data_IF_062894374454
#
_entry.id   IF_062894374454
#
_cell.length_a   1.000
_cell.length_b   1.000
_cell.length_c   1.000
_cell.angle_alpha   90.00
_cell.angle_beta   90.00
_cell.angle_gamma   90.00
#
_symmetry.space_group_name_H-M   'P 1'
#
loop_
_entity.id
_entity.type
_entity.pdbx_description
1 polymer ?
#
# COMPACT_ATOMS: atom_id res chain seq x y z
N UNK A 1 -4.41 12.09 11.18
CA UNK A 1 -3.12 11.03 11.67
C UNK A 1 -3.20 10.36 12.83
N UNK A 2 -2.92 9.20 13.26
CA UNK A 2 -2.52 8.57 14.29
C UNK A 2 -0.98 8.95 14.90
N UNK A 3 -1.69 9.44 16.47
CA UNK A 3 -0.44 9.98 17.15
C UNK A 3 0.43 8.87 17.74
N UNK A 4 1.78 8.53 17.08
CA UNK A 4 3.13 7.44 17.94
C UNK A 4 2.30 6.90 19.45
N UNK A 5 2.03 8.07 20.23
CA UNK A 5 2.20 7.49 21.55
C UNK A 5 0.71 6.33 21.49
N UNK A 6 -0.22 6.91 20.54
CA UNK A 6 -1.56 5.80 20.60
C UNK A 6 -1.22 4.41 20.31
N UNK A 7 -0.02 4.76 19.26
CA UNK A 7 0.60 2.83 18.90
C UNK A 7 1.24 2.51 20.19
N UNK A 8 2.38 3.19 20.28
CA UNK A 8 3.15 2.53 21.46
C UNK A 8 1.94 1.79 22.82
N UNK A 9 1.02 2.75 23.07
CA UNK A 9 0.06 2.59 24.25
C UNK A 9 -0.67 1.40 23.40
N UNK A 10 -1.09 1.14 22.43
CA UNK A 10 -2.07 0.07 21.55
C UNK A 10 -1.33 -1.39 21.33
N UNK A 11 0.22 -1.36 21.13
CA UNK A 11 1.02 -2.30 20.80
C UNK A 11 2.04 -2.71 22.22
N UNK A 12 1.97 -2.10 23.34
CA UNK A 12 2.48 -2.05 24.40
C UNK A 12 4.14 -1.98 23.98
N UNK A 13 4.48 -1.18 22.85
CA UNK A 13 5.34 -1.27 22.55
C UNK A 13 6.30 0.23 22.83
N UNK A 14 7.15 0.40 24.21
CA UNK A 14 7.82 1.53 23.88
C UNK A 14 8.74 2.51 22.80
N UNK A 15 9.59 1.18 22.21
CA UNK A 15 10.53 1.37 21.34
C UNK A 15 9.60 1.77 19.76
N UNK A 16 8.16 1.31 19.29
CA UNK A 16 7.75 1.44 18.22
C UNK A 16 7.58 3.17 17.65
N UNK A 17 8.01 3.09 16.84
CA UNK A 17 9.01 4.32 16.22
C UNK A 17 8.06 4.52 14.82
N UNK A 18 7.76 5.97 14.59
CA UNK A 18 6.99 6.21 13.33
C UNK A 18 8.04 6.57 12.29
N UNK A 19 8.29 5.71 11.41
CA UNK A 19 9.23 5.75 10.10
C UNK A 19 8.68 6.66 9.31
N UNK A 20 7.41 7.19 9.04
CA UNK A 20 6.69 7.96 7.91
C UNK A 20 6.21 8.40 8.39
N UNK A 21 5.80 9.92 8.14
CA UNK A 21 4.13 10.39 8.38
C UNK A 21 4.44 11.65 7.42
N UNK A 22 2.87 11.20 6.52
CA UNK A 22 2.46 12.26 5.04
C UNK A 22 1.30 13.50 5.90
N UNK A 23 1.92 14.72 4.68
CA UNK A 23 0.64 16.02 5.33
C UNK A 23 -0.60 15.39 4.70
N UNK A 24 -0.55 14.05 3.90
CA UNK A 24 -1.77 12.97 3.40
C UNK A 24 -2.47 12.30 4.62
N UNK A 25 -2.36 12.14 5.61
CA UNK A 25 -2.65 11.21 6.61
C UNK A 25 -2.41 10.49 6.66
N UNK A 26 -1.15 9.73 5.97
CA UNK A 26 -0.96 8.29 5.88
C UNK A 26 0.50 8.38 6.97
N UNK A 27 0.57 7.19 7.44
CA UNK A 27 1.99 7.13 8.58
C UNK A 27 2.22 5.85 8.43
N UNK A 28 3.18 5.04 8.61
CA UNK A 28 4.40 4.27 8.71
C UNK A 28 4.54 4.14 10.02
N UNK A 29 4.96 2.84 10.75
CA UNK A 29 5.70 2.38 12.20
C UNK A 29 6.10 1.37 11.78
N UNK A 30 7.43 1.09 12.55
CA UNK A 30 7.98 0.20 12.92
C UNK A 30 7.99 -0.60 14.32
N UNK A 31 7.52 -1.65 14.73
CA UNK A 31 7.69 -1.88 16.12
C UNK A 31 8.99 -3.02 16.54
N UNK A 32 8.92 -3.46 17.49
CA UNK A 32 10.39 -3.77 17.90
C UNK A 32 9.90 -5.31 17.74
N UNK A 33 8.72 -5.74 17.69
CA UNK A 33 9.15 -6.95 17.38
C UNK A 33 9.85 -7.32 15.77
N UNK A 34 9.80 -6.54 15.04
CA UNK A 34 9.73 -6.73 13.30
C UNK A 34 9.12 -6.14 12.63
N UNK A 35 7.62 -6.19 13.26
CA UNK A 35 6.40 -6.07 12.37
C UNK A 35 6.11 -4.41 11.68
N UNK A 36 5.53 -3.93 10.79
CA UNK A 36 5.41 -2.74 10.39
C UNK A 36 3.94 -2.50 10.17
N UNK A 37 3.20 -1.48 10.76
CA UNK A 37 1.97 -0.99 10.02
C UNK A 37 2.06 0.32 9.13
N UNK A 38 1.05 0.41 8.57
CA UNK A 38 0.60 1.42 7.94
C UNK A 38 -0.84 1.68 7.81
N UNK A 39 -1.21 3.31 8.41
CA UNK A 39 -2.44 4.04 8.50
C UNK A 39 -2.82 4.92 8.11
N UNK A 40 -3.83 4.89 7.22
CA UNK A 40 -4.14 5.67 6.16
C UNK A 40 -5.89 6.67 6.10
N UNK A 41 -6.01 7.72 6.06
CA UNK A 41 -7.15 8.99 6.13
C UNK A 41 -6.77 9.21 4.93
N UNK A 42 -8.34 8.92 3.78
CA UNK A 42 -8.26 9.05 3.17
C UNK A 42 -9.95 9.94 2.42
N UNK A 43 -10.21 11.44 2.26
CA UNK A 43 -10.98 11.77 1.94
C UNK A 43 -11.46 11.61 0.75
N UNK A 44 -12.72 11.68 0.09
CA UNK A 44 -13.36 11.58 -1.75
C UNK A 44 -14.15 12.88 -1.45
N UNK A 45 -14.04 13.37 -2.53
CA UNK A 45 -14.46 14.50 -3.46
C UNK A 45 -16.19 14.50 -3.17
N UNK A 46 -16.84 12.46 -2.90
CA UNK A 46 -17.93 12.24 -3.18
C UNK A 46 -17.96 10.73 -2.63
N UNK A 47 -19.54 10.58 -1.63
CA UNK A 47 -19.39 9.36 -0.76
C UNK A 47 -19.41 8.12 -1.70
N UNK A 48 -19.92 8.37 -3.34
CA UNK A 48 -19.71 7.17 -3.65
C UNK A 48 -18.51 6.84 -4.00
N UNK A 49 -17.46 7.59 -3.83
CA UNK A 49 -16.09 7.13 -4.21
C UNK A 49 -15.45 6.58 -3.27
N UNK A 50 -16.06 7.25 -2.00
CA UNK A 50 -15.59 6.40 -0.90
C UNK A 50 -15.86 5.08 -0.92
N UNK A 51 -16.95 5.02 -1.22
CA UNK A 51 -17.85 3.55 -1.39
C UNK A 51 -17.18 2.51 -2.35
N UNK A 52 -16.52 3.09 -3.25
CA UNK A 52 -16.19 2.27 -4.48
C UNK A 52 -15.07 1.38 -3.78
N UNK A 53 -14.27 2.79 -3.39
CA UNK A 53 -12.66 2.21 -2.42
C UNK A 53 -13.16 1.10 -1.46
N UNK A 54 -13.51 1.85 -0.34
CA UNK A 54 -13.91 0.71 0.21
C UNK A 54 -14.41 -0.99 0.05
N UNK A 55 -15.17 -1.00 -1.13
CA UNK A 55 -15.23 -2.15 -1.76
C UNK A 55 -14.68 -2.94 -2.46
N UNK A 56 -13.66 -2.13 -2.97
CA UNK A 56 -12.49 -2.85 -3.55
C UNK A 56 -11.67 -3.14 -2.43
N UNK A 57 -11.17 -2.54 -1.83
CA UNK A 57 -10.21 -3.04 -0.17
C UNK A 57 -11.00 -4.46 0.18
N UNK A 58 -12.22 -4.49 0.41
CA UNK A 58 -12.74 -5.37 1.07
C UNK A 58 -12.97 -6.56 -0.12
N UNK A 59 -13.10 -6.33 -1.33
CA UNK A 59 -13.10 -7.68 -2.08
C UNK A 59 -11.55 -8.39 -2.57
N UNK A 60 -10.08 -7.38 -2.31
CA UNK A 60 -8.97 -7.65 -2.75
C UNK A 60 -8.35 -7.71 -1.34
N UNK A 61 -7.95 -6.56 -0.73
CA UNK A 61 -6.54 -6.61 0.26
C UNK A 61 -7.18 -7.18 1.78
N UNK A 62 -8.98 -7.31 1.81
CA UNK A 62 -9.09 -7.98 2.85
C UNK A 62 -9.61 -9.06 2.71
N UNK A 63 -10.34 -9.85 1.27
CA UNK A 63 -10.86 -11.17 0.77
C UNK A 63 -9.76 -12.17 1.54
N UNK A 64 -8.24 -11.73 1.92
CA UNK A 64 -7.37 -12.61 2.16
C UNK A 64 -7.20 -12.83 3.18
N UNK A 65 -8.17 -11.62 4.34
CA UNK A 65 -8.27 -11.57 5.84
C UNK A 65 -9.23 -11.94 6.16
N UNK A 66 -9.36 -13.04 6.71
CA UNK A 66 -10.71 -14.00 7.25
C UNK A 66 -10.60 -12.93 8.42
N UNK A 67 -12.27 -12.55 8.89
CA UNK A 67 -12.36 -12.00 9.70
C UNK A 67 -12.44 -12.90 11.16
N UNK A 68 -11.40 -12.28 12.05
CA UNK A 68 -11.07 -13.39 13.17
C UNK A 68 -12.78 -12.93 14.36
N UNK A 69 -12.97 -14.43 14.13
CA UNK A 69 -14.58 -14.88 14.81
C UNK A 69 -14.37 -14.36 16.60
N UNK A 70 -13.52 -13.91 16.86
CA UNK A 70 -13.32 -12.82 18.57
C UNK A 70 -13.29 -11.92 18.31
N UNK A 71 -13.88 -11.22 16.94
CA UNK A 71 -14.01 -9.84 16.77
C UNK A 71 -15.02 -9.27 16.96
N UNK A 72 -15.34 -8.16 17.68
CA UNK A 72 -16.67 -7.44 17.87
C UNK A 72 -17.11 -6.81 16.68
N UNK A 73 -18.28 -7.05 16.28
CA UNK A 73 -19.30 -6.03 14.93
C UNK A 73 -18.28 -4.64 15.23
N UNK A 74 -17.87 -4.23 14.51
CA UNK A 74 -16.82 -2.94 14.01
C UNK A 74 -18.36 -2.03 13.47
N UNK A 75 -18.92 -1.73 13.82
CA UNK A 75 -19.77 -0.89 13.64
C UNK A 75 -20.46 -1.55 12.57
N UNK A 76 -21.51 -0.10 11.95
CA UNK A 76 -22.07 -0.57 10.79
C UNK A 76 -21.52 -0.29 9.77
N UNK A 77 -19.81 0.24 9.30
CA UNK A 77 -19.57 0.18 8.21
C UNK A 77 -17.90 0.28 8.46
N UNK A 78 -17.36 -0.73 9.44
CA UNK A 78 -16.09 -1.17 9.20
C UNK A 78 -16.18 -2.71 9.25
N UNK A 79 -14.46 -3.12 8.82
CA UNK A 79 -14.34 -4.22 8.43
C UNK A 79 -12.79 -4.49 9.34
N UNK A 80 -12.70 -5.66 9.57
CA UNK A 80 -11.50 -5.74 10.18
C UNK A 80 -10.91 -7.59 10.14
N UNK A 81 -10.29 -7.90 9.62
CA UNK A 81 -9.22 -9.53 9.56
C UNK A 81 -7.98 -9.51 9.61
N UNK A 82 -7.75 -10.78 10.05
CA UNK A 82 -6.60 -11.51 10.13
C UNK A 82 -5.87 -12.43 9.16
N UNK A 83 -4.96 -12.56 8.88
CA UNK A 83 -4.12 -13.69 8.25
C UNK A 83 -4.75 -14.74 9.46
N UNK A 84 -4.95 -16.66 8.98
CA UNK A 84 -4.53 -17.69 10.07
C UNK A 84 -3.37 -17.03 10.73
N UNK A 85 -3.43 -17.85 11.91
CA UNK A 85 -2.46 -17.37 12.77
C UNK A 85 -0.88 -17.89 12.33
N UNK A 86 -0.66 -18.91 11.90
CA UNK A 86 0.48 -20.46 11.38
C UNK A 86 0.76 -19.53 10.35
N UNK A 87 0.22 -18.53 9.13
CA UNK A 87 0.44 -17.91 8.11
C UNK A 87 1.56 -17.10 8.43
N UNK A 88 2.78 -17.14 7.08
CA UNK A 88 4.05 -16.23 7.51
C UNK A 88 3.96 -15.42 5.83
N UNK A 89 4.34 -14.15 5.90
CA UNK A 89 4.30 -13.20 6.99
C UNK A 89 2.94 -13.64 7.46
N UNK A 90 2.52 -12.94 8.75
CA UNK A 90 1.31 -12.90 9.60
C UNK A 90 0.65 -11.61 9.20
N UNK A 91 -0.51 -11.37 8.77
CA UNK A 91 -1.14 -10.21 8.29
C UNK A 91 -2.47 -9.80 9.12
N UNK A 92 -2.65 -8.68 9.57
CA UNK A 92 -4.21 -7.89 10.07
C UNK A 92 -4.09 -6.42 9.18
N UNK A 93 -5.68 -6.17 8.80
CA UNK A 93 -6.47 -5.08 8.54
C UNK A 93 -7.50 -4.45 8.87
N UNK A 94 -7.37 -3.98 9.24
CA UNK A 94 -8.74 -2.63 9.59
C UNK A 94 -9.26 -1.54 8.15
N UNK A 95 -10.75 -1.87 7.95
CA UNK A 95 -10.96 -0.24 7.38
C UNK A 95 -12.48 -0.16 7.52
N UNK A 96 -12.47 1.18 7.56
CA UNK A 96 -13.95 2.19 7.81
C UNK A 96 -14.09 3.13 6.92
N UNK A 97 -15.67 2.98 6.38
CA UNK A 97 -16.19 4.23 5.49
C UNK A 97 -17.00 4.90 6.49
N UNK A 98 -16.98 6.57 6.32
CA UNK A 98 -17.82 7.19 7.13
C UNK A 98 -17.67 8.51 6.58
N UNK A 99 -19.07 8.02 5.52
CA UNK A 99 -19.49 8.90 4.68
C UNK A 99 -18.59 9.43 3.27
N UNK A 100 -18.08 10.49 3.45
CA UNK A 100 -16.64 10.41 2.21
C UNK A 100 -15.63 10.53 2.54
N UNK A 101 -14.96 9.84 3.48
CA UNK A 101 -13.84 9.36 3.91
C UNK A 101 -13.57 7.70 4.46
N UNK A 102 -12.37 7.53 4.65
CA UNK A 102 -11.76 6.06 4.52
C UNK A 102 -10.72 6.10 5.56
N UNK A 103 -10.74 5.53 6.56
CA UNK A 103 -9.85 4.99 7.76
C UNK A 103 -9.36 3.68 7.53
N UNK A 104 -7.82 3.28 6.89
CA UNK A 104 -7.13 2.23 7.05
C UNK A 104 -6.31 1.82 7.56
N UNK A 105 -5.85 0.71 7.80
CA UNK A 105 -5.02 -0.04 8.99
C UNK A 105 -4.47 -0.90 7.94
N UNK A 106 -3.21 -0.90 8.25
CA UNK A 106 -2.66 -2.40 7.41
C UNK A 106 -1.37 -2.84 8.36
N UNK A 107 -1.28 -4.28 8.40
CA UNK A 107 -0.09 -4.42 9.18
C UNK A 107 0.51 -6.03 9.18
N UNK A 108 1.57 -6.15 9.30
CA UNK A 108 2.91 -6.96 8.39
C UNK A 108 3.57 -7.61 9.66
N UNK A 109 3.59 -8.65 10.01
CA UNK A 109 4.48 -8.95 11.01
C UNK A 109 5.97 -9.75 10.44
N UNK A 110 7.00 -9.59 11.32
CA UNK A 110 7.95 -10.47 10.19
C UNK A 110 8.09 -12.02 11.37
N UNK A 111 6.85 -12.65 10.42
CA UNK A 111 6.31 -13.79 11.48
C UNK A 111 4.97 -13.84 11.50
N UNK A 112 4.43 -15.36 12.39
CA UNK A 112 3.19 -15.46 12.32
C UNK A 112 2.60 -14.25 13.29
N UNK A 113 1.11 -13.97 13.58
CA UNK A 113 0.57 -13.27 14.05
C UNK A 113 -0.14 -13.84 15.32
N UNK A 114 -0.16 -12.72 16.44
CA UNK A 114 -0.48 -13.03 17.96
C UNK A 114 -2.08 -12.81 17.65
N UNK A 115 -2.78 -12.74 18.72
CA UNK A 115 -4.35 -12.20 19.27
C UNK A 115 -4.02 -10.71 19.70
N UNK A 116 -3.09 -10.45 20.26
CA UNK A 116 -2.86 -9.19 20.74
C UNK A 116 -2.72 -7.97 19.50
N UNK A 117 -2.39 -8.45 18.53
CA UNK A 117 -2.19 -7.30 17.47
C UNK A 117 -3.44 -6.78 17.07
N UNK A 118 -4.55 -8.24 16.87
CA UNK A 118 -6.27 -8.17 16.78
C UNK A 118 -6.79 -7.03 17.58
N UNK A 119 -6.18 -6.67 18.55
CA UNK A 119 -6.81 -5.84 20.01
C UNK A 119 -6.36 -4.63 19.69
N UNK A 120 -5.15 -4.64 19.52
CA UNK A 120 -4.22 -3.31 19.03
C UNK A 120 -4.81 -2.41 18.10
N UNK A 121 -4.89 -3.63 16.55
CA UNK A 121 -5.53 -2.84 15.35
C UNK A 121 -7.06 -2.38 15.41
N UNK A 122 -7.81 -2.63 16.12
CA UNK A 122 -8.69 -2.87 16.41
C UNK A 122 -9.30 -1.51 17.52
N UNK A 123 -7.98 -0.95 18.52
CA UNK A 123 -8.07 0.23 19.20
C UNK A 123 -7.79 1.11 18.99
N UNK A 124 -6.41 1.30 17.12
CA UNK A 124 -6.63 2.03 16.69
C UNK A 124 -7.31 2.41 15.57
N UNK A 125 -8.12 1.46 15.10
CA UNK A 125 -8.93 1.08 13.95
C UNK A 125 -10.37 2.76 14.73
N UNK A 126 -10.94 2.43 15.92
CA UNK A 126 -11.98 3.22 16.64
C UNK A 126 -11.17 4.67 16.83
N UNK A 127 -9.75 4.63 17.48
CA UNK A 127 -9.15 5.86 17.43
C UNK A 127 -9.17 6.92 16.42
N UNK A 128 -8.64 6.02 15.20
CA UNK A 128 -8.58 6.93 14.19
C UNK A 128 -10.01 7.37 13.47
N UNK A 129 -11.15 6.38 13.50
CA UNK A 129 -12.22 6.65 13.29
C UNK A 129 -12.86 7.70 13.98
N UNK A 130 -12.39 8.19 14.73
CA UNK A 130 -13.31 9.26 15.35
C UNK A 130 -12.48 10.30 15.04
N UNK A 131 -11.63 10.66 14.00
CA UNK A 131 -10.81 11.81 14.23
C UNK A 131 -11.37 12.11 12.79
N UNK A 132 -12.34 12.76 12.24
CA UNK A 132 -12.99 13.00 11.14
C UNK A 132 -12.44 14.15 10.27
N UNK A 133 -12.58 14.95 11.80
CA UNK A 133 -12.29 16.60 11.16
C UNK A 133 -10.88 16.90 10.61
N UNK A 134 -9.73 15.94 10.90
CA UNK A 134 -8.35 16.60 10.65
C UNK A 134 -8.00 16.14 8.83
N UNK A 135 -9.08 15.69 8.38
CA UNK A 135 -8.48 14.72 6.97
C UNK A 135 -9.42 15.76 6.07
N UNK A 136 -8.80 17.18 5.42
CA UNK A 136 -8.90 18.05 4.64
C UNK A 136 -7.66 17.38 3.44
N UNK A 137 -8.47 16.32 2.66
CA UNK A 137 -7.47 15.54 1.60
C UNK A 137 -8.02 15.07 0.69
N UNK A 138 -9.07 16.16 -0.58
CA UNK A 138 -9.50 16.16 -1.48
C UNK A 138 -8.30 15.26 -2.65
N UNK A 139 -8.27 14.06 -3.22
CA UNK A 139 -7.22 13.67 -4.14
C UNK A 139 -7.91 13.93 -5.94
N UNK A 140 -7.19 15.09 -6.52
CA UNK A 140 -7.79 15.19 -7.79
C UNK A 140 -7.16 14.36 -8.65
N UNK A 141 -7.08 14.12 -9.94
CA UNK A 141 -7.12 12.89 -10.81
C UNK A 141 -5.38 12.76 -10.75
N UNK A 142 -5.37 10.93 -10.78
CA UNK A 142 -4.10 10.42 -11.13
C UNK A 142 -3.04 10.88 -12.25
N UNK A 143 -1.94 11.30 -11.66
CA UNK A 143 -1.14 11.89 -12.99
C UNK A 143 -0.18 11.40 -13.43
N UNK A 144 -0.18 10.05 -12.82
CA UNK A 144 1.00 8.62 -13.63
C UNK A 144 1.08 8.16 -14.67
N UNK A 145 -0.14 7.51 -14.57
CA UNK A 145 -0.80 7.29 -15.58
C UNK A 145 -2.18 7.54 -16.19
N UNK A 146 -2.44 7.53 -17.89
CA UNK A 146 -3.85 7.75 -18.45
C UNK A 146 -4.49 6.64 -18.76
N UNK A 147 -5.69 7.02 -18.91
CA UNK A 147 -6.93 5.70 -18.72
C UNK A 147 -6.35 4.47 -20.24
N UNK A 148 -5.84 5.53 -21.35
CA UNK A 148 -5.56 4.60 -22.35
C UNK A 148 -4.32 3.51 -21.90
N UNK A 149 -3.28 4.12 -21.29
CA UNK A 149 -1.95 3.45 -20.76
C UNK A 149 -2.64 2.19 -20.25
N UNK A 150 -3.36 2.40 -18.91
CA UNK A 150 -3.94 1.40 -17.83
C UNK A 150 -4.71 0.39 -19.10
N UNK A 151 -5.79 1.00 -19.67
CA UNK A 151 -6.33 -0.33 -20.83
C UNK A 151 -5.28 -1.01 -21.57
N UNK A 152 -3.79 -0.40 -22.31
CA UNK A 152 -3.14 -1.22 -22.52
C UNK A 152 -2.15 -2.15 -21.56
N UNK A 153 -2.13 -2.05 -20.66
CA UNK A 153 -1.18 -2.49 -19.69
C UNK A 153 -1.99 -3.51 -18.69
N UNK A 154 -3.54 -3.03 -18.09
CA UNK A 154 -4.14 -3.93 -17.41
C UNK A 154 -5.50 -4.78 -18.51
N UNK A 155 -5.60 -4.54 -19.77
CA UNK A 155 -6.19 -5.33 -20.65
C UNK A 155 -7.49 -4.91 -20.75
N UNK A 156 -8.30 -5.68 -21.46
CA UNK A 156 -9.77 -5.61 -21.59
C UNK A 156 -10.28 -5.28 -20.50
N UNK A 157 -10.55 -4.41 -19.95
CA UNK A 157 -11.73 -3.99 -19.06
C UNK A 157 -11.84 -2.92 -18.77
N UNK A 158 -12.75 -2.08 -18.09
CA UNK A 158 -12.64 -0.50 -18.00
C UNK A 158 -11.98 -0.36 -16.54
N UNK A 159 -10.81 -0.10 -16.75
CA UNK A 159 -9.48 0.18 -15.50
C UNK A 159 -10.17 1.40 -15.16
N UNK A 160 -10.46 1.29 -13.04
CA UNK A 160 -10.14 2.86 -12.40
C UNK A 160 -9.04 3.03 -12.41
N UNK A 161 -8.91 4.39 -12.51
CA UNK A 161 -8.15 5.30 -12.03
C UNK A 161 -8.29 6.10 -10.77
N UNK A 162 -7.48 6.05 -10.05
CA UNK A 162 -7.60 6.63 -8.79
C UNK A 162 -6.42 7.00 -7.70
N UNK A 163 -6.51 8.24 -7.20
CA UNK A 163 -5.32 8.43 -6.74
C UNK A 163 -5.87 8.28 -5.37
N UNK A 164 -5.15 7.28 -4.26
CA UNK A 164 -4.93 7.35 -2.75
C UNK A 164 -4.82 8.06 -1.62
N UNK A 165 -3.84 8.72 -2.19
CA UNK A 165 -2.88 10.00 -1.51
C UNK A 165 -2.64 10.50 -2.50
N UNK A 166 -1.73 11.83 -1.42
CA UNK A 166 -1.14 13.07 -2.35
C UNK A 166 -0.24 12.44 -3.42
N UNK A 167 0.55 11.35 -2.94
CA UNK A 167 1.67 11.04 -3.84
C UNK A 167 1.54 9.32 -3.80
N UNK A 168 0.31 9.02 -4.31
CA UNK A 168 -0.11 7.32 -4.41
C UNK A 168 -1.41 7.31 -5.47
N UNK A 169 -0.79 6.87 -6.54
CA UNK A 169 -2.18 6.31 -7.60
C UNK A 169 -1.86 5.01 -7.77
N UNK A 170 -3.73 4.31 -7.94
CA UNK A 170 -3.52 3.27 -8.35
C UNK A 170 -4.48 3.00 -9.75
N UNK A 171 -4.15 2.24 -10.51
CA UNK A 171 -5.44 1.53 -11.30
C UNK A 171 -5.43 -0.09 -11.21
N UNK A 172 -6.57 -0.13 -11.01
CA UNK A 172 -6.93 -1.41 -11.45
C UNK A 172 -8.00 -2.23 -12.56
N UNK A 173 -7.83 -3.56 -13.08
CA UNK A 173 -8.99 -3.77 -13.80
C UNK A 173 -9.52 -4.87 -12.82
N UNK A 174 -11.19 -4.75 -13.38
CA UNK A 174 -11.75 -6.44 -12.98
C UNK A 174 -12.02 -6.87 -14.24
N UNK A 175 -12.23 -8.30 -14.33
CA UNK A 175 -11.83 -9.27 -13.09
C UNK A 175 -10.00 -9.64 -13.06
N UNK A 176 -9.60 -9.97 -11.95
CA UNK A 176 -8.27 -10.78 -12.14
C UNK A 176 -7.48 -10.26 -11.51
N UNK A 177 -7.54 -9.40 -10.61
CA UNK A 177 -6.89 -8.87 -9.32
C UNK A 177 -5.26 -8.12 -10.17
N UNK A 178 -5.13 -7.51 -11.73
CA UNK A 178 -4.51 -6.79 -12.29
C UNK A 178 -4.14 -5.35 -11.32
N UNK A 179 -3.37 -4.55 -11.20
CA UNK A 179 -3.45 -3.53 -10.78
C UNK A 179 -1.65 -2.55 -11.68
N UNK A 180 -1.77 -1.66 -11.61
CA UNK A 180 -0.57 -0.91 -11.88
C UNK A 180 -0.92 0.10 -10.40
N UNK A 181 0.52 1.14 -9.73
CA UNK A 181 0.14 1.16 -8.77
C UNK A 181 1.47 2.47 -8.74
N UNK A 182 1.59 3.60 -8.32
CA UNK A 182 2.73 4.75 -8.40
C UNK A 182 2.81 5.35 -6.89
N UNK A 183 3.89 5.26 -6.38
CA UNK A 183 3.94 5.74 -4.76
C UNK A 183 5.32 6.67 -4.62
N UNK A 184 5.11 7.73 -4.43
CA UNK A 184 6.25 8.35 -3.84
C UNK A 184 6.24 8.64 -2.39
N UNK A 185 7.71 8.48 -1.68
CA UNK A 185 8.23 8.73 0.00
C UNK A 185 9.17 9.87 -0.46
N UNK A 186 8.86 11.05 0.35
CA UNK A 186 9.87 12.12 0.57
C UNK A 186 11.11 11.35 1.52
N UNK A 187 12.60 12.08 1.30
CA UNK A 187 13.33 11.21 2.07
C UNK A 187 14.35 9.80 1.54
N UNK A 188 13.83 9.77 0.31
CA UNK A 188 14.49 8.79 -0.44
C UNK A 188 16.25 8.88 -0.63
N UNK A 189 17.04 7.68 0.07
CA UNK A 189 18.47 8.31 -0.51
C UNK A 189 18.80 6.62 -1.15
N UNK A 190 20.54 7.06 -1.92
CA UNK A 190 20.63 6.46 -2.78
C UNK A 190 20.96 4.72 -1.82
N UNK A 191 21.22 4.85 -0.44
CA UNK A 191 21.22 3.96 0.56
C UNK A 191 20.57 2.95 0.50
N UNK A 192 19.19 4.22 1.31
CA UNK A 192 17.84 3.44 1.04
C UNK A 192 17.40 2.11 -0.18
N UNK A 193 17.70 3.33 -0.65
CA UNK A 193 17.19 2.24 -2.65
C UNK A 193 18.12 0.70 -2.41
N UNK A 194 19.82 1.05 -2.35
CA UNK A 194 20.41 -0.09 -2.75
C UNK A 194 20.02 -1.21 -1.38
N UNK A 195 19.66 -0.68 0.00
CA UNK A 195 19.28 -1.31 0.89
C UNK A 195 17.88 -2.55 0.44
N UNK A 196 16.82 -1.56 -0.51
CA UNK A 196 15.56 -1.86 -0.92
C UNK A 196 16.21 -3.07 -1.86
N UNK A 197 17.08 -2.93 -2.79
CA UNK A 197 17.63 -3.51 -4.12
C UNK A 197 18.05 -5.16 -2.97
N UNK A 198 19.36 -4.32 -1.87
CA UNK A 198 19.76 -5.90 -1.24
C UNK A 198 18.96 -7.06 -0.90
N UNK A 199 17.83 -6.22 -0.25
CA UNK A 199 16.46 -7.22 0.45
C UNK A 199 15.82 -8.12 -1.15
N UNK A 200 15.57 -7.01 -1.89
CA UNK A 200 14.99 -7.89 -2.84
C UNK A 200 15.51 -9.02 -3.34
N UNK A 201 16.60 -8.68 -4.00
CA UNK A 201 17.84 -10.10 -4.37
C UNK A 201 17.31 -10.97 -3.79
N UNK A 202 16.97 -11.65 -2.00
CA UNK A 202 16.84 -12.42 -1.42
C UNK A 202 15.60 -13.20 -2.12
N UNK A 203 14.83 -12.82 -3.07
CA UNK A 203 13.85 -13.06 -2.80
C UNK A 203 12.88 -13.02 -4.52
N UNK A 204 13.57 -12.04 -4.96
CA UNK A 204 13.44 -11.83 -6.61
C UNK A 204 14.02 -11.86 -7.31
N UNK A 205 14.17 -12.00 -8.56
CA UNK A 205 14.96 -11.52 -9.48
C UNK A 205 14.81 -10.00 -10.09
N UNK A 206 16.12 -9.76 -9.83
CA UNK A 206 15.92 -8.30 -10.01
C UNK A 206 17.41 -7.36 -10.97
N UNK A 207 16.77 -6.39 -11.22
CA UNK A 207 17.30 -6.00 -12.96
C UNK A 207 17.40 -4.58 -12.54
N UNK A 208 18.75 -4.21 -12.83
CA UNK A 208 19.17 -2.57 -12.96
C UNK A 208 18.54 -2.14 -13.80
N UNK A 209 18.54 -0.67 -13.59
CA UNK A 209 17.89 0.12 -14.32
C UNK A 209 18.65 1.41 -14.87
N UNK A 210 19.85 1.31 -15.13
CA UNK A 210 20.43 3.03 -14.61
C UNK A 210 20.23 4.09 -15.38
N UNK A 211 19.46 3.67 -16.22
CA UNK A 211 18.73 5.16 -17.05
C UNK A 211 18.02 6.29 -15.94
N UNK A 212 17.65 5.24 -15.05
CA UNK A 212 17.00 5.86 -13.36
C UNK A 212 17.91 6.60 -12.77
N UNK A 213 18.65 6.31 -13.01
CA UNK A 213 20.07 6.55 -11.93
C UNK A 213 21.11 5.36 -10.96
N UNK A 214 21.44 5.67 -9.88
CA UNK A 214 22.17 4.70 -9.38
C UNK A 214 21.38 3.41 -8.18
N UNK A 215 21.80 2.86 -8.19
CA UNK A 215 20.82 1.96 -7.39
C UNK A 215 19.33 2.01 -7.97
N UNK A 216 18.68 2.17 -9.08
CA UNK A 216 17.38 1.94 -9.61
C UNK A 216 17.80 0.63 -10.53
N UNK A 217 15.58 0.09 -10.00
CA UNK A 217 15.79 -1.54 -10.23
C UNK A 217 14.71 -1.47 -10.42
N UNK A 218 14.31 -2.81 -11.06
CA UNK A 218 13.34 -3.38 -10.95
C UNK A 218 13.14 -5.38 -10.05
N UNK A 219 12.12 -5.32 -10.08
CA UNK A 219 12.08 -6.59 -9.21
C UNK A 219 10.99 -7.27 -9.39
N UNK A 220 11.03 -8.53 -9.92
CA UNK A 220 10.05 -9.41 -10.10
C UNK A 220 10.26 -11.07 -9.92
N UNK A 221 9.27 -11.59 -10.68
CA UNK A 221 9.40 -13.43 -10.17
C UNK A 221 10.11 -13.69 -8.78
N UNK A 222 9.10 -13.28 -8.33
CA UNK A 222 9.39 -13.19 -6.35
C UNK A 222 8.97 -14.65 -5.97
N UNK A 223 9.15 -14.65 -4.80
CA UNK A 223 9.29 -16.05 -3.87
C UNK A 223 7.43 -15.52 -3.51
N UNK A 224 6.82 -16.45 -3.37
CA UNK A 224 5.61 -16.52 -2.49
C UNK A 224 5.46 -15.37 -0.78
N UNK A 225 4.70 -14.38 -0.75
CA UNK A 225 3.38 -14.04 -1.31
C UNK A 225 3.75 -13.46 -2.39
N UNK A 226 4.97 -12.65 -2.70
CA UNK A 226 4.80 -11.43 -3.84
C UNK A 226 4.84 -11.99 -5.39
N UNK A 227 4.84 -13.20 -5.69
CA UNK A 227 5.35 -13.77 -6.72
C UNK A 227 4.36 -13.27 -7.94
N UNK A 228 3.83 -12.38 -8.11
CA UNK A 228 3.04 -11.76 -9.12
C UNK A 228 3.58 -10.73 -9.39
N UNK A 229 3.73 -9.73 -9.04
CA UNK A 229 3.81 -8.51 -8.93
C UNK A 229 5.33 -7.63 -9.61
N UNK A 230 5.59 -7.25 -10.73
CA UNK A 230 6.62 -6.42 -10.57
C UNK A 230 7.04 -4.97 -9.72
N UNK A 231 7.95 -4.50 -9.38
CA UNK A 231 8.57 -3.58 -8.44
C UNK A 231 9.08 -2.77 -9.56
N UNK A 232 8.95 -1.08 -9.38
CA UNK A 232 10.01 -0.62 -10.26
C UNK A 232 10.61 0.49 -9.52
N UNK A 233 11.91 0.91 -8.59
CA UNK A 233 12.30 1.74 -7.78
C UNK A 233 13.40 2.61 -8.09
N UNK A 234 13.27 3.85 -7.71
CA UNK A 234 14.34 4.66 -8.11
C UNK A 234 14.21 5.96 -7.11
N UNK A 235 15.51 6.56 -7.16
CA UNK A 235 15.58 7.95 -6.63
C UNK A 235 16.07 9.12 -7.34
N UNK A 236 15.16 10.17 -6.88
CA UNK A 236 15.67 11.34 -7.65
C UNK A 236 15.09 12.58 -6.68
N UNK A 237 16.14 13.75 -6.78
CA UNK A 237 15.92 14.79 -5.88
C UNK A 237 15.68 14.10 -4.18
N UNK A 238 15.67 13.58 -3.73
CA UNK A 238 15.54 13.02 -2.28
C UNK A 238 14.30 12.19 -1.95
N UNK A 239 13.67 12.07 -3.37
CA UNK A 239 12.49 11.68 -3.55
C UNK A 239 12.45 9.84 -4.17
N UNK A 240 11.95 8.95 -2.83
CA UNK A 240 11.96 7.80 -3.61
C UNK A 240 10.53 7.38 -4.39
N UNK A 241 10.52 6.67 -5.41
CA UNK A 241 9.69 6.14 -6.58
C UNK A 241 9.43 5.05 -6.35
N UNK A 242 8.09 4.84 -6.48
CA UNK A 242 8.11 2.85 -6.25
C UNK A 242 6.89 2.92 -7.33
N UNK A 243 6.97 2.24 -8.26
CA UNK A 243 5.61 1.59 -8.85
C UNK A 243 5.79 0.12 -8.80
N UNK A 244 4.46 -0.52 -8.84
CA UNK A 244 3.75 -1.92 -8.91
C UNK A 244 3.15 -1.94 -9.21
N UNK A 245 3.07 -3.24 -10.48
CA UNK A 245 2.84 -3.66 -12.14
C UNK A 245 1.98 -5.41 -11.24
N UNK A 246 0.88 -5.77 -11.53
CA UNK A 246 0.53 -6.60 -11.19
C UNK A 246 -0.27 -7.26 -13.14
N UNK A 247 0.41 -7.93 -13.74
CA UNK A 247 -0.21 -8.24 -14.67
C UNK A 247 -1.87 -8.88 -14.47
N UNK A 248 -2.62 -8.78 -15.98
CA UNK A 248 -3.23 -9.68 -15.90
C UNK A 248 -3.19 -11.17 -16.04
N UNK A 249 -3.91 -11.82 -15.09
CA UNK A 249 -4.10 -13.57 -15.20
C UNK A 249 -2.63 -13.98 -15.27
N UNK A 250 -1.44 -13.34 -14.92
CA UNK A 250 0.26 -14.35 -14.82
C UNK A 250 0.98 -13.57 -13.72
N UNK A 251 1.87 -13.80 -13.81
CA UNK A 251 3.22 -13.44 -13.10
C UNK A 251 4.21 -12.43 -13.97
N UNK A 252 4.57 -11.39 -13.02
CA UNK A 252 5.00 -10.28 -13.95
C UNK A 252 6.23 -10.62 -14.24
N UNK A 253 6.85 -10.60 -15.99
CA UNK A 253 8.10 -11.09 -16.16
C UNK A 253 9.45 -9.59 -16.65
N UNK A 254 10.52 -10.55 -17.48
CA UNK A 254 11.48 -9.13 -17.20
C UNK A 254 10.72 -8.21 -18.27
N UNK A 255 10.06 -8.44 -19.68
CA UNK A 255 10.03 -7.95 -20.80
C UNK A 255 8.76 -6.93 -20.06
N UNK A 256 7.47 -7.28 -18.97
CA UNK A 256 7.15 -6.20 -18.95
C UNK A 256 7.90 -4.46 -18.40
N UNK A 257 9.16 -4.68 -18.18
CA UNK A 257 10.15 -3.32 -17.69
C UNK A 257 9.14 -2.38 -19.26
N UNK A 258 9.69 -3.73 -20.42
CA UNK A 258 9.43 -2.41 -21.82
C UNK A 258 8.51 -2.00 -21.88
N UNK A 259 7.35 -2.45 -21.26
CA UNK A 259 5.91 -2.18 -20.93
C UNK A 259 6.04 -1.05 -20.59
N UNK A 260 6.26 -0.79 -19.55
CA UNK A 260 6.23 0.16 -18.06
C UNK A 260 7.54 1.23 -18.07
N UNK A 261 7.96 1.17 -19.25
CA UNK A 261 8.94 2.23 -19.98
C UNK A 261 8.44 3.74 -20.59
N UNK A 262 7.28 4.15 -20.79
CA UNK A 262 6.74 5.24 -20.89
C UNK A 262 5.91 6.25 -19.48
N UNK A 263 5.54 4.98 -18.76
CA UNK A 263 4.89 5.28 -17.35
C UNK A 263 5.79 5.65 -16.40
N UNK A 264 6.85 4.77 -16.84
CA UNK A 264 7.99 4.92 -15.42
C UNK A 264 8.87 6.60 -16.07
N UNK A 265 9.55 6.56 -17.80
CA UNK A 265 10.11 8.02 -17.68
C UNK A 265 9.52 9.37 -17.27
N UNK A 266 7.94 9.14 -17.25
CA UNK A 266 7.25 10.38 -17.14
C UNK A 266 7.04 10.29 -15.82
N UNK A 267 6.95 9.39 -14.72
CA UNK A 267 7.45 9.51 -12.98
C UNK A 267 9.05 10.13 -13.00
N UNK A 268 10.08 9.49 -13.71
CA UNK A 268 10.94 9.96 -13.80
C UNK A 268 11.69 11.85 -14.04
N UNK A 269 11.14 12.39 -14.86
CA UNK A 269 10.75 13.69 -15.36
C UNK A 269 9.83 14.66 -14.74
N UNK A 270 9.45 13.97 -13.94
CA UNK A 270 8.56 14.22 -13.20
C UNK A 270 9.25 15.32 -11.40
N UNK A 271 10.08 14.21 -11.10
CA UNK A 271 10.62 14.00 -9.59
C UNK A 271 12.40 14.57 -9.92
#
# INVERSE_FOLDING_TARGET
>A
MIPQADVIKAFNDPKARMDFADPSGMCSFSLSNGGSMTATVQKRPKASEAKAIYDSYKATTFAALKRNASTPAVGQEAYFGMSAKDANPGEAGFISLQGDSLFVISYRANGKIDDNVAESILTLGRIGSGKKDNAAQSYGECEWFTAAEVTTLLGKGKPTVQRLAANHCIASANPGGSALVGMTSKHGTKESLGNIMASSKKICTVVQLPQLGANAHASFACKAPANTAMSINFVKNGTHVMMIYTPPNRAAVESDIKALEVVTKRAFDRF
#
